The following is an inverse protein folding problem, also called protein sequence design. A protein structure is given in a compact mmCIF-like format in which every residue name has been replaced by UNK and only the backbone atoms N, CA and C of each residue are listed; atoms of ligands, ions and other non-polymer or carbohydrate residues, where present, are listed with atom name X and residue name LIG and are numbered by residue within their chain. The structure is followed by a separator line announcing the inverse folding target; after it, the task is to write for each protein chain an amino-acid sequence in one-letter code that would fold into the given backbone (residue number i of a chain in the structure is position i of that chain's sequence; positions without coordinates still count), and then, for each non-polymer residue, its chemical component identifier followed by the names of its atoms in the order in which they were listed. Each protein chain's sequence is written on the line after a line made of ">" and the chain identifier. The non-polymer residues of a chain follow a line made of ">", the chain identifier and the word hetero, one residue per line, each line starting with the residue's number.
data_IF_159609816060
#
_entry.id   IF_159609816060
#
_cell.length_a   1.000
_cell.length_b   1.000
_cell.length_c   1.000
_cell.angle_alpha   90.00
_cell.angle_beta   90.00
_cell.angle_gamma   90.00
#
_symmetry.space_group_name_H-M   'P 1'
#
loop_
_entity.id
_entity.type
_entity.pdbx_description
1 polymer ?
#
# COMPACT_ATOMS: atom_id res chain seq x y z
N UNK A 1 -19.59 -4.54 -43.35
CA UNK A 1 -19.14 -5.46 -42.38
C UNK A 1 -17.78 -4.08 -41.75
N UNK A 2 -18.70 -4.10 -40.66
CA UNK A 2 -17.74 -2.90 -39.38
C UNK A 2 -16.77 -3.37 -38.16
N UNK A 3 -15.59 -3.97 -38.64
CA UNK A 3 -14.93 -4.22 -37.85
C UNK A 3 -14.38 -3.33 -36.64
N UNK A 4 -14.63 -3.75 -35.96
CA UNK A 4 -13.43 -3.17 -34.60
C UNK A 4 -13.38 -1.77 -34.12
N UNK A 5 -14.14 -1.73 -33.12
CA UNK A 5 -14.60 -0.48 -31.72
C UNK A 5 -15.53 0.54 -32.36
N UNK A 6 -15.81 1.13 -31.12
CA UNK A 6 -16.86 2.18 -30.93
C UNK A 6 -17.96 2.37 -29.99
N UNK A 7 -17.71 0.92 -29.16
CA UNK A 7 -18.47 1.65 -27.82
C UNK A 7 -17.50 2.52 -27.04
N UNK A 8 -18.14 3.77 -26.83
CA UNK A 8 -17.57 5.07 -26.32
C UNK A 8 -16.92 4.23 -24.39
N UNK A 9 -17.66 4.12 -23.75
CA UNK A 9 -17.64 3.29 -22.47
C UNK A 9 -16.96 2.32 -22.86
N UNK A 10 -16.17 1.26 -23.63
CA UNK A 10 -15.21 -0.17 -23.73
C UNK A 10 -13.87 0.96 -23.82
N UNK A 11 -13.97 2.12 -24.71
CA UNK A 11 -12.48 2.45 -24.49
C UNK A 11 -12.36 3.88 -23.35
N UNK A 12 -13.53 4.03 -22.76
CA UNK A 12 -13.11 4.52 -21.60
C UNK A 12 -12.77 3.68 -20.39
N UNK A 13 -13.24 2.21 -20.02
CA UNK A 13 -13.06 1.50 -19.58
C UNK A 13 -11.49 1.03 -19.38
N UNK A 14 -10.99 0.76 -20.59
CA UNK A 14 -9.70 0.39 -20.90
C UNK A 14 -8.28 1.68 -20.80
N UNK A 15 -9.17 2.69 -20.88
CA UNK A 15 -8.40 3.45 -20.63
C UNK A 15 -7.81 3.45 -18.96
N UNK A 16 -9.52 3.90 -18.16
CA UNK A 16 -9.28 3.77 -16.70
C UNK A 16 -8.63 2.19 -15.86
N UNK A 17 -8.74 1.10 -16.88
CA UNK A 17 -8.31 0.18 -16.36
C UNK A 17 -6.70 0.06 -16.34
N UNK A 18 -6.01 0.37 -17.82
CA UNK A 18 -4.63 1.13 -17.69
C UNK A 18 -4.16 1.70 -16.63
N UNK A 19 -4.52 3.10 -16.57
CA UNK A 19 -4.11 4.53 -15.85
C UNK A 19 -4.27 3.77 -14.19
N UNK A 20 -5.16 3.06 -13.68
CA UNK A 20 -5.21 2.05 -12.61
C UNK A 20 -3.84 1.20 -12.69
N UNK A 21 -4.00 0.00 -13.32
CA UNK A 21 -2.63 -0.92 -13.37
C UNK A 21 -1.58 0.35 -13.12
N UNK A 22 -1.01 1.41 -14.03
CA UNK A 22 0.09 1.95 -13.58
C UNK A 22 0.29 2.59 -12.50
N UNK A 23 -0.77 3.19 -12.34
CA UNK A 23 -1.15 3.92 -10.76
C UNK A 23 -0.63 2.92 -9.72
N UNK A 24 -1.38 1.68 -9.58
CA UNK A 24 -0.87 0.80 -8.62
C UNK A 24 0.53 0.19 -9.11
N UNK A 25 1.47 0.30 -10.18
CA UNK A 25 2.81 -0.17 -10.30
C UNK A 25 3.55 1.03 -9.82
N UNK A 26 3.06 2.31 -9.56
CA UNK A 26 4.13 3.35 -8.85
C UNK A 26 3.74 3.72 -8.04
N UNK A 27 2.82 3.11 -6.63
CA UNK A 27 2.33 2.91 -5.48
C UNK A 27 1.54 4.10 -4.83
N UNK A 28 0.81 4.69 -6.18
CA UNK A 28 0.10 5.76 -6.07
C UNK A 28 -1.22 5.65 -5.93
N UNK A 29 -1.78 5.70 -4.86
CA UNK A 29 -3.03 5.13 -4.27
C UNK A 29 -3.92 5.97 -4.43
N UNK A 30 -4.01 7.21 -4.49
CA UNK A 30 -4.85 8.09 -4.87
C UNK A 30 -5.37 8.22 -6.03
N UNK A 31 -4.20 8.36 -7.00
CA UNK A 31 -4.74 8.29 -8.54
C UNK A 31 -5.41 6.77 -9.00
N UNK A 32 -4.78 5.55 -8.37
CA UNK A 32 -5.41 4.28 -8.10
C UNK A 32 -7.03 4.55 -8.12
N UNK A 33 -7.33 4.72 -7.05
CA UNK A 33 -8.81 5.28 -6.17
C UNK A 33 -9.61 6.36 -7.42
N UNK A 34 -8.78 7.17 -7.75
CA UNK A 34 -9.71 8.33 -8.79
C UNK A 34 -10.13 7.42 -10.17
N UNK A 35 -8.93 6.13 -10.71
CA UNK A 35 -9.18 6.17 -11.66
C UNK A 35 -11.28 4.80 -11.66
N UNK A 36 -10.71 4.48 -10.53
CA UNK A 36 -12.25 3.65 -9.58
C UNK A 36 -13.67 4.58 -9.41
N UNK A 37 -13.54 5.17 -8.85
CA UNK A 37 -14.46 6.53 -8.63
C UNK A 37 -14.88 7.28 -10.37
N UNK A 38 -13.91 7.69 -11.12
CA UNK A 38 -14.48 7.74 -12.66
C UNK A 38 -14.72 6.88 -13.75
N UNK A 39 -14.61 5.37 -13.39
CA UNK A 39 -15.15 4.13 -13.89
C UNK A 39 -16.53 4.25 -13.28
N UNK A 40 -16.52 4.16 -12.44
CA UNK A 40 -17.86 4.15 -11.45
C UNK A 40 -19.20 5.30 -12.10
N UNK A 41 -18.82 6.58 -11.71
CA UNK A 41 -19.46 7.67 -12.58
C UNK A 41 -19.65 7.10 -14.24
N UNK A 42 -18.98 6.59 -15.10
CA UNK A 42 -18.88 6.88 -16.47
C UNK A 42 -20.19 5.22 -16.26
N UNK A 43 -20.30 4.46 -15.67
CA UNK A 43 -20.89 3.04 -15.53
C UNK A 43 -22.44 3.58 -15.31
N UNK A 44 -22.38 4.64 -14.02
CA UNK A 44 -23.62 5.47 -14.10
C UNK A 44 -24.27 6.37 -14.96
N UNK A 45 -23.78 6.94 -15.85
CA UNK A 45 -23.39 8.13 -16.86
C UNK A 45 -24.28 7.43 -17.94
N UNK A 46 -23.49 6.08 -18.34
CA UNK A 46 -23.80 5.26 -19.62
C UNK A 46 -25.20 4.70 -19.00
N UNK A 47 -25.52 4.32 -18.10
CA UNK A 47 -26.88 3.42 -17.52
C UNK A 47 -28.09 4.34 -17.81
N UNK A 48 -27.57 6.01 -17.39
CA UNK A 48 -28.44 6.58 -17.34
C UNK A 48 -29.17 7.07 -19.44
N UNK A 49 -27.63 7.03 -19.80
CA UNK A 49 -28.19 7.76 -21.34
C UNK A 49 -28.61 6.25 -22.56
N UNK A 50 -27.93 5.01 -21.95
CA UNK A 50 -27.89 3.84 -22.72
C UNK A 50 -28.68 2.65 -22.42
N UNK A 51 -29.75 1.75 -23.20
CA UNK A 51 -30.02 0.48 -22.61
C UNK A 51 -29.57 -0.70 -22.95
N UNK A 52 -28.19 -0.63 -23.37
CA UNK A 52 -26.91 -2.03 -23.50
C UNK A 52 -26.89 -2.40 -22.07
N UNK A 53 -27.25 -3.72 -21.85
CA UNK A 53 -27.15 -4.11 -20.51
C UNK A 53 -25.52 -4.81 -20.49
N UNK A 54 -25.35 -5.06 -21.69
CA UNK A 54 -23.49 -6.25 -21.55
C UNK A 54 -22.44 -5.58 -21.43
N UNK A 55 -22.66 -4.22 -21.98
CA UNK A 55 -21.28 -3.40 -21.22
C UNK A 55 -21.11 -3.20 -20.06
N UNK A 56 -22.42 -2.72 -19.35
CA UNK A 56 -22.51 -2.36 -17.21
C UNK A 56 -22.07 -3.51 -17.26
N UNK A 57 -22.37 -4.46 -17.21
CA UNK A 57 -21.73 -5.89 -16.81
C UNK A 57 -20.43 -6.42 -16.91
N UNK A 58 -19.50 -5.93 -18.07
CA UNK A 58 -18.34 -5.93 -17.94
C UNK A 58 -17.76 -5.01 -17.68
N UNK A 59 -18.05 -3.45 -17.46
CA UNK A 59 -17.59 -2.63 -16.51
C UNK A 59 -17.93 -2.48 -14.90
N UNK A 60 -19.02 -3.23 -14.45
CA UNK A 60 -18.91 -3.91 -13.41
C UNK A 60 -18.11 -4.79 -12.97
N UNK A 61 -17.67 -5.90 -14.28
CA UNK A 61 -16.59 -6.52 -13.77
C UNK A 61 -15.36 -5.55 -13.51
N UNK A 62 -14.90 -5.05 -14.33
CA UNK A 62 -13.58 -4.13 -13.98
C UNK A 62 -13.42 -3.93 -12.85
N UNK A 63 -14.34 -2.75 -12.59
CA UNK A 63 -14.81 -2.09 -11.53
C UNK A 63 -14.52 -3.18 -10.27
N UNK A 64 -15.40 -4.24 -10.34
CA UNK A 64 -15.02 -5.16 -9.18
C UNK A 64 -13.80 -5.46 -8.62
N UNK A 65 -12.81 -6.20 -10.21
CA UNK A 65 -11.88 -6.48 -9.56
C UNK A 65 -10.45 -5.31 -9.68
N UNK A 66 -10.91 -3.79 -10.07
CA UNK A 66 -10.35 -2.99 -9.02
C UNK A 66 -10.37 -2.74 -7.66
N UNK A 67 -11.38 -2.71 -7.66
CA UNK A 67 -11.64 -2.97 -5.99
C UNK A 67 -11.12 -3.56 -5.32
N UNK A 68 -10.92 -4.88 -5.49
CA UNK A 68 -10.21 -6.20 -5.09
C UNK A 68 -8.84 -6.15 -4.90
N UNK A 69 -8.31 -5.59 -6.21
CA UNK A 69 -6.89 -5.18 -5.86
C UNK A 69 -6.45 -4.24 -5.49
N UNK A 70 -7.37 -2.88 -4.45
CA UNK A 70 -6.93 -1.80 -4.14
C UNK A 70 -7.27 -2.66 -2.85
N UNK A 71 -8.46 -3.52 -2.50
CA UNK A 71 -8.54 -4.08 -1.03
C UNK A 71 -7.29 -4.61 -0.80
N UNK A 72 -6.28 -5.72 -1.46
CA UNK A 72 -4.98 -6.42 -1.80
C UNK A 72 -3.60 -5.99 -1.06
N UNK A 73 -3.53 -4.74 -2.14
CA UNK A 73 -3.03 -3.41 -1.99
C UNK A 73 -2.65 -2.85 -0.25
N UNK A 74 -4.30 -2.68 0.04
CA UNK A 74 -4.63 -1.94 1.52
C UNK A 74 -4.39 -2.79 2.57
N UNK A 75 -4.33 -4.48 2.30
CA UNK A 75 -4.25 -5.39 3.26
C UNK A 75 -2.64 -5.52 3.91
N UNK A 76 -1.93 -4.98 2.57
CA UNK A 76 -0.37 -4.95 2.53
C UNK A 76 0.17 -4.18 3.29
N UNK A 77 -0.54 -2.75 2.63
CA UNK A 77 0.28 -1.23 3.82
C UNK A 77 -0.57 -1.01 5.21
N UNK A 78 -1.69 -2.24 5.34
CA UNK A 78 -2.42 -1.93 6.59
C UNK A 78 -1.60 -2.92 7.86
N UNK A 79 -0.26 -3.47 7.42
CA UNK A 79 0.26 -4.28 8.80
C UNK A 79 1.06 -3.27 9.16
N UNK A 80 1.06 -3.40 10.64
CA UNK A 80 1.67 -2.57 11.72
C UNK A 80 3.12 -2.47 11.29
N UNK A 81 3.53 -1.44 10.89
CA UNK A 81 4.72 -1.07 10.76
C UNK A 81 5.51 -1.51 11.69
N UNK A 82 5.34 -1.69 12.67
CA UNK A 82 6.26 -2.79 14.27
C UNK A 82 6.45 -3.85 13.72
N UNK A 83 5.63 -4.95 12.99
CA UNK A 83 5.51 -5.91 12.75
C UNK A 83 7.06 -6.22 12.15
N UNK A 84 6.77 -4.88 11.42
CA UNK A 84 7.97 -5.16 9.46
C UNK A 84 8.78 -4.88 10.19
N UNK A 85 9.27 -3.55 10.83
CA UNK A 85 10.38 -3.75 11.18
C UNK A 85 11.07 -4.67 12.11
N UNK A 86 9.96 -4.77 13.10
CA UNK A 86 10.60 -5.46 14.69
C UNK A 86 11.61 -6.67 14.48
N UNK A 87 12.01 -7.17 13.41
CA UNK A 87 12.87 -8.40 13.18
C UNK A 87 14.39 -7.08 13.03
N UNK A 88 14.54 -6.61 12.67
CA UNK A 88 15.47 -5.59 12.83
C UNK A 88 15.89 -4.78 13.66
N UNK A 89 15.40 -4.34 14.34
CA UNK A 89 15.47 -3.46 15.57
C UNK A 89 15.64 -4.70 16.46
N UNK A 90 15.54 -5.98 16.89
CA UNK A 90 15.66 -6.75 17.80
C UNK A 90 17.18 -6.91 17.36
N UNK A 91 17.80 -7.31 16.13
CA UNK A 91 18.70 -7.78 15.82
C UNK A 91 19.88 -6.54 16.19
N UNK A 92 19.44 -5.41 16.06
CA UNK A 92 20.30 -4.09 16.66
C UNK A 92 20.74 -3.84 17.87
N UNK A 93 18.96 -4.57 18.61
CA UNK A 93 18.95 -4.55 20.22
C UNK A 93 20.21 -5.39 20.98
N UNK A 94 20.19 -6.71 20.42
CA UNK A 94 20.92 -7.74 20.36
C UNK A 94 22.14 -7.25 20.30
N UNK A 95 22.75 -6.88 19.21
CA UNK A 95 23.94 -6.41 18.65
C UNK A 95 24.45 -4.89 19.91
N UNK A 96 23.30 -4.32 20.25
CA UNK A 96 24.00 -3.56 21.61
C UNK A 96 23.71 -4.27 22.84
N UNK A 97 23.45 -4.93 23.07
CA UNK A 97 23.65 -6.00 24.34
C UNK A 97 24.74 -6.46 24.40
N UNK A 98 25.22 -7.07 23.04
CA UNK A 98 26.73 -7.84 23.17
C UNK A 98 27.98 -6.58 23.56
N UNK A 99 27.45 -5.24 22.08
CA UNK A 99 28.95 -4.21 22.62
C UNK A 99 29.07 -3.87 23.81
N UNK A 100 27.38 -3.77 24.80
CA UNK A 100 27.87 -3.37 26.28
C UNK A 100 28.48 -4.21 27.12
N UNK A 101 27.91 -5.62 27.27
CA UNK A 101 28.34 -6.63 27.91
C UNK A 101 29.61 -7.08 27.40
N UNK A 102 30.94 -6.63 26.38
CA UNK A 102 31.71 -6.39 25.84
C UNK A 102 32.55 -5.47 26.17
N UNK A 103 32.11 -4.41 26.94
CA UNK A 103 32.50 -3.16 27.85
C UNK A 103 33.00 -2.01 26.26
N UNK A 104 32.30 -2.74 24.94
CA UNK A 104 32.73 -1.17 24.06
C UNK A 104 31.17 -0.23 24.46
N UNK A 105 31.22 0.53 25.13
CA UNK A 105 29.84 1.44 25.38
C UNK A 105 29.81 2.10 24.17
N UNK A 106 31.01 3.07 23.44
CA UNK A 106 30.97 3.74 22.21
C UNK A 106 29.79 2.88 21.07
N UNK A 107 30.20 1.91 21.19
CA UNK A 107 29.18 0.93 20.13
C UNK A 107 28.04 0.68 20.60
N UNK A 108 27.70 0.55 21.81
CA UNK A 108 26.71 0.26 22.41
C UNK A 108 25.68 1.51 21.88
N UNK A 109 26.26 2.63 22.57
CA UNK A 109 25.86 4.30 22.29
C UNK A 109 24.86 4.71 20.63
N UNK A 110 26.35 4.36 20.03
CA UNK A 110 26.19 4.42 18.54
C UNK A 110 25.36 3.80 17.79
N UNK A 111 24.97 2.41 18.48
CA UNK A 111 23.38 1.64 17.88
C UNK A 111 22.09 2.17 18.71
N UNK A 112 22.30 2.94 19.79
CA UNK A 112 21.06 3.82 20.59
C UNK A 112 20.38 4.71 19.54
N UNK A 113 21.61 5.59 19.43
CA UNK A 113 21.47 6.59 18.55
C UNK A 113 20.84 6.19 16.98
N UNK A 114 21.41 5.12 16.33
CA UNK A 114 20.42 4.91 15.08
C UNK A 114 19.46 4.30 15.41
N UNK A 115 19.32 3.85 16.19
CA UNK A 115 17.58 3.03 16.45
C UNK A 115 16.70 4.54 16.62
N UNK A 116 17.05 5.73 17.36
CA UNK A 116 16.46 6.37 18.16
C UNK A 116 16.30 7.77 16.74
N UNK A 117 17.47 8.00 15.34
CA UNK A 117 17.48 8.38 14.50
C UNK A 117 16.57 7.63 13.17
N UNK A 118 16.00 6.76 13.51
CA UNK A 118 15.72 5.47 13.07
C UNK A 118 13.83 5.89 13.59
N UNK A 119 13.34 6.49 14.00
CA UNK A 119 11.84 6.87 15.02
C UNK A 119 11.77 5.68 15.85
N UNK A 120 12.77 5.11 16.48
CA UNK A 120 12.58 4.05 17.62
C UNK A 120 12.64 4.57 18.91
N UNK A 121 11.69 4.63 19.65
CA UNK A 121 11.55 5.12 20.46
C UNK A 121 12.07 3.71 21.87
N UNK A 122 13.47 3.45 22.75
CA UNK A 122 13.80 3.26 23.78
C UNK A 122 13.59 3.05 24.91
N UNK A 123 12.44 2.24 25.75
CA UNK A 123 12.51 2.02 26.71
C UNK A 123 12.77 1.31 27.81
N UNK A 124 14.28 1.28 28.72
CA UNK A 124 15.19 0.40 29.05
C UNK A 124 14.19 -0.35 30.72
N UNK A 125 14.07 -1.34 31.06
CA UNK A 125 13.53 -2.41 31.80
C UNK A 125 14.60 -2.97 32.74
N UNK A 126 14.72 -3.51 33.86
CA UNK A 126 14.92 -4.47 34.39
C UNK A 126 14.90 -5.73 33.38
N UNK A 127 14.18 -5.99 33.43
CA UNK A 127 13.63 -7.26 32.32
C UNK A 127 14.36 -7.17 30.99
N UNK A 128 14.37 -6.13 30.10
CA UNK A 128 14.98 -6.28 28.51
C UNK A 128 15.03 -4.27 28.63
N UNK A 129 14.70 -4.20 26.88
CA UNK A 129 14.66 -2.78 26.55
C UNK A 129 13.26 -3.16 25.77
N UNK A 130 12.33 -2.72 26.00
CA UNK A 130 11.13 -2.43 24.88
C UNK A 130 10.97 -1.09 24.37
N UNK A 131 10.23 -1.72 23.33
CA UNK A 131 10.49 -0.19 21.84
C UNK A 131 8.93 -0.07 21.37
N UNK A 132 8.63 0.84 20.58
CA UNK A 132 7.70 1.62 19.90
C UNK A 132 8.75 2.42 18.82
N UNK A 133 7.87 2.54 17.63
CA UNK A 133 7.30 3.49 16.79
C UNK A 133 7.00 4.51 16.71
N UNK A 134 7.70 5.83 16.52
CA UNK A 134 7.06 7.36 16.57
C UNK A 134 6.36 6.99 15.22
N UNK A 135 5.47 7.79 15.03
CA UNK A 135 4.38 8.18 13.69
C UNK A 135 4.91 9.40 13.11
#
# INVERSE_FOLDING_TARGET
>A
YVTASDSPLLDQMRTLEAGFVDALGRRDIDAAVAAVLELDTALVDWSRDSLQSDHLDQGRSVLRSMVLRLGEVARSGARDPAEVVGPFVEAVLDARTRARSGGDYAAADALRDQLVAAGVELRDSPEGTDWRLLP
#
